data_IF_196003983851
#
_entry.id   IF_196003983851
#
_cell.length_a   1.000
_cell.length_b   1.000
_cell.length_c   1.000
_cell.angle_alpha   90.00
_cell.angle_beta   90.00
_cell.angle_gamma   90.00
#
_symmetry.space_group_name_H-M   'P 1'
#
loop_
_entity.id
_entity.type
_entity.pdbx_description
1 polymer ?
#
# COMPACT_ATOMS: atom_id res chain seq x y z
N UNK A 1 -6.62 6.96 -13.45
CA UNK A 1 -5.33 6.47 -12.77
C UNK A 1 -4.54 7.43 -11.97
N UNK A 2 -3.84 8.83 -12.78
CA UNK A 2 -3.32 9.68 -11.52
C UNK A 2 -4.23 10.22 -10.57
N UNK A 3 -5.40 10.47 -10.46
CA UNK A 3 -6.28 10.93 -9.47
C UNK A 3 -6.21 9.73 -8.04
N UNK A 4 -6.65 8.97 -8.86
CA UNK A 4 -6.48 7.50 -7.79
C UNK A 4 -5.09 7.05 -7.43
N UNK A 5 -4.17 7.70 -7.70
CA UNK A 5 -2.66 7.65 -7.53
C UNK A 5 -2.32 8.61 -6.36
N UNK A 6 -2.52 9.94 -7.22
CA UNK A 6 -2.42 11.21 -6.45
C UNK A 6 -3.45 11.29 -5.08
N UNK A 7 -4.36 10.80 -4.77
CA UNK A 7 -5.19 10.64 -3.48
C UNK A 7 -4.82 9.77 -2.67
N UNK A 8 -4.29 8.26 -3.14
CA UNK A 8 -3.33 7.83 -2.36
C UNK A 8 -2.40 7.84 -1.30
N UNK A 9 -1.49 7.85 -2.18
CA UNK A 9 0.11 9.11 -1.77
C UNK A 9 -0.16 9.94 -0.68
N UNK A 10 -1.02 11.39 -1.27
CA UNK A 10 -1.41 11.95 -0.01
C UNK A 10 -2.33 11.59 0.99
N UNK A 11 -2.76 10.95 1.42
CA UNK A 11 -3.44 10.13 2.07
C UNK A 11 -1.86 9.37 3.28
N UNK A 12 -1.52 8.93 2.54
CA UNK A 12 -0.26 8.06 2.80
C UNK A 12 0.98 9.11 3.20
N UNK A 13 1.34 10.23 2.85
CA UNK A 13 2.23 11.05 2.82
C UNK A 13 1.73 11.80 4.20
N UNK A 14 0.33 12.05 4.74
CA UNK A 14 0.02 13.05 5.70
C UNK A 14 0.66 12.61 7.12
N UNK A 15 1.16 13.39 7.94
CA UNK A 15 1.56 13.01 9.48
C UNK A 15 0.67 12.86 10.17
N UNK A 16 0.55 11.96 11.57
CA UNK A 16 -0.59 11.97 12.25
C UNK A 16 0.17 11.42 13.59
N UNK A 17 -0.79 12.61 14.47
CA UNK A 17 -0.16 12.34 16.08
C UNK A 17 -1.22 11.17 16.69
N UNK A 18 -0.63 10.48 17.10
CA UNK A 18 -1.19 9.04 17.65
C UNK A 18 -0.79 8.92 18.94
N UNK A 19 -1.48 9.18 20.45
CA UNK A 19 -1.52 8.56 21.11
C UNK A 19 -0.82 7.12 21.72
N UNK A 20 0.39 6.56 22.30
CA UNK A 20 0.81 5.44 22.27
C UNK A 20 1.28 5.18 23.81
N UNK A 21 0.96 3.79 24.56
CA UNK A 21 1.46 3.32 25.24
C UNK A 21 2.52 2.49 25.08
N UNK A 22 3.52 2.48 26.06
CA UNK A 22 4.75 1.63 25.67
C UNK A 22 5.10 0.87 26.70
N UNK A 23 4.03 0.05 27.25
CA UNK A 23 4.41 -1.08 28.76
C UNK A 23 5.83 -1.61 28.86
N UNK A 24 6.49 -1.86 27.30
CA UNK A 24 7.65 -2.48 27.99
C UNK A 24 8.81 -1.63 28.02
N UNK A 25 8.12 0.11 28.14
CA UNK A 25 9.75 1.02 28.80
C UNK A 25 8.81 1.56 29.62
N UNK A 26 7.58 1.67 30.29
CA UNK A 26 7.15 2.24 31.25
C UNK A 26 6.55 3.40 30.44
N UNK A 27 6.31 4.14 29.17
CA UNK A 27 6.19 5.05 28.73
C UNK A 27 4.86 5.34 28.22
N UNK A 28 4.32 6.67 28.51
CA UNK A 28 3.00 6.70 27.99
C UNK A 28 3.16 8.24 27.24
N UNK A 29 3.28 8.68 25.37
CA UNK A 29 3.53 9.53 24.75
C UNK A 29 3.08 9.53 23.17
N UNK A 30 3.12 10.98 22.66
CA UNK A 30 2.42 10.76 21.46
C UNK A 30 3.68 10.65 20.14
N UNK A 31 3.27 10.08 19.19
CA UNK A 31 4.64 9.25 17.61
C UNK A 31 3.42 10.46 16.82
N UNK A 32 4.27 11.59 16.41
CA UNK A 32 4.35 11.75 15.36
C UNK A 32 4.99 11.44 13.54
N UNK A 33 4.18 10.71 13.19
CA UNK A 33 4.54 9.75 11.99
C UNK A 33 3.71 10.24 11.26
N UNK A 34 4.42 9.75 9.45
CA UNK A 34 2.89 9.36 8.41
C UNK A 34 3.08 8.12 8.45
N UNK A 35 1.42 7.93 7.66
CA UNK A 35 1.12 6.69 7.53
C UNK A 35 1.86 5.78 6.77
N UNK A 36 2.28 6.17 5.90
CA UNK A 36 3.64 5.84 4.74
C UNK A 36 4.86 5.08 6.04
N UNK A 37 5.21 5.98 7.04
CA UNK A 37 6.71 5.68 7.70
C UNK A 37 6.21 4.51 8.66
N UNK A 38 4.69 4.39 9.89
CA UNK A 38 4.29 3.72 10.34
C UNK A 38 4.21 1.93 9.60
N UNK A 39 3.83 2.57 8.37
CA UNK A 39 3.15 1.01 7.85
C UNK A 39 4.40 0.18 7.36
N UNK A 40 5.32 1.08 6.89
CA UNK A 40 7.00 0.49 6.69
C UNK A 40 7.54 0.22 7.98
N UNK A 41 7.44 0.58 8.80
CA UNK A 41 7.95 0.07 10.21
C UNK A 41 6.99 -1.47 10.20
N UNK A 42 6.07 -1.21 10.76
CA UNK A 42 5.38 -2.60 10.88
C UNK A 42 5.22 -3.88 9.58
N UNK A 43 5.74 -3.32 8.80
CA UNK A 43 6.06 -4.00 7.49
C UNK A 43 7.57 -4.56 7.55
N UNK A 44 8.64 -4.28 8.24
CA UNK A 44 9.67 -4.36 8.45
C UNK A 44 9.66 -5.22 9.54
N UNK A 45 9.16 -4.67 10.99
CA UNK A 45 9.03 -5.89 12.15
C UNK A 45 8.51 -7.51 11.92
N UNK A 46 7.41 -7.00 10.52
CA UNK A 46 6.47 -8.32 10.55
C UNK A 46 7.47 -9.45 9.95
N UNK A 47 8.79 -9.14 9.61
CA UNK A 47 9.58 -9.88 7.98
C UNK A 47 10.82 -10.38 9.65
N UNK A 48 10.33 -11.56 9.97
CA UNK A 48 11.17 -11.79 11.38
C UNK A 48 13.05 -12.06 10.86
N UNK A 49 13.77 -10.76 11.16
CA UNK A 49 14.36 -10.33 10.78
C UNK A 49 15.31 -9.42 11.56
N UNK A 50 16.35 -9.96 12.68
CA UNK A 50 16.85 -9.16 13.71
C UNK A 50 17.68 -7.51 12.87
N UNK A 51 18.18 -7.66 11.79
CA UNK A 51 18.93 -6.38 11.38
C UNK A 51 17.98 -5.31 11.27
N UNK A 52 17.28 -5.78 10.19
CA UNK A 52 15.81 -4.67 10.17
C UNK A 52 15.15 -4.03 11.06
N UNK A 53 15.16 -5.29 12.30
CA UNK A 53 14.29 -4.80 13.93
C UNK A 53 15.28 -3.76 14.26
N UNK A 54 16.24 -3.66 14.49
CA UNK A 54 17.27 -2.71 14.72
C UNK A 54 17.48 -1.08 14.13
N UNK A 55 17.21 -1.42 13.03
CA UNK A 55 16.69 -0.13 11.84
C UNK A 55 15.77 0.57 12.19
N UNK A 56 14.71 -0.01 12.57
CA UNK A 56 13.15 -0.14 13.20
C UNK A 56 13.44 0.67 14.43
N UNK A 57 13.95 0.11 15.22
CA UNK A 57 14.11 0.54 16.41
C UNK A 57 14.69 2.21 16.99
N UNK A 58 15.87 2.01 16.19
CA UNK A 58 16.46 3.37 15.80
C UNK A 58 15.08 4.60 15.39
N UNK A 59 15.07 3.86 14.41
CA UNK A 59 13.50 4.97 13.57
C UNK A 59 12.29 5.23 14.90
N UNK A 60 12.26 4.41 15.50
CA UNK A 60 11.11 4.92 16.71
C UNK A 60 11.79 5.63 18.50
N UNK A 61 13.23 5.28 18.46
CA UNK A 61 14.06 6.24 19.34
C UNK A 61 13.61 7.22 18.89
N UNK A 62 14.13 7.43 17.57
CA UNK A 62 14.17 9.43 17.08
C UNK A 62 12.47 9.64 16.72
N UNK A 63 11.64 9.22 16.43
CA UNK A 63 10.68 9.56 16.89
C UNK A 63 9.88 9.30 18.18
N UNK A 64 10.50 9.29 19.29
CA UNK A 64 10.20 9.14 20.72
C UNK A 64 10.98 10.67 20.64
N UNK A 65 12.54 10.88 20.47
CA UNK A 65 12.98 11.99 20.91
C UNK A 65 12.70 13.35 20.50
N UNK A 66 12.00 12.98 18.78
CA UNK A 66 11.13 14.59 18.88
C UNK A 66 10.07 14.93 19.58
N UNK A 67 9.73 14.16 20.92
CA UNK A 67 8.85 14.36 21.46
C UNK A 67 9.42 14.44 23.09
N UNK A 68 10.89 14.32 23.12
CA UNK A 68 11.48 14.48 24.52
C UNK A 68 11.50 13.63 25.23
N UNK A 69 11.30 12.49 24.48
CA UNK A 69 11.17 11.05 25.30
C UNK A 69 12.75 10.55 24.81
N UNK A 70 13.78 10.43 25.57
CA UNK A 70 15.07 9.87 25.45
C UNK A 70 15.07 8.28 25.92
N UNK A 71 15.38 7.41 25.14
CA UNK A 71 15.33 5.92 25.63
C UNK A 71 16.47 5.26 24.96
N UNK A 72 16.95 4.18 25.34
CA UNK A 72 18.22 3.74 24.81
C UNK A 72 17.68 2.89 23.70
N UNK A 73 19.02 2.23 22.83
CA UNK A 73 18.46 1.31 21.31
C UNK A 73 17.68 0.26 22.08
N UNK A 74 18.17 -0.18 23.28
CA UNK A 74 18.13 -1.64 23.68
C UNK A 74 16.11 -1.36 24.21
N UNK A 75 16.21 -0.66 24.62
CA UNK A 75 14.78 0.02 25.47
C UNK A 75 13.69 0.77 23.84
N UNK A 76 14.17 0.81 23.19
CA UNK A 76 13.61 1.19 21.73
C UNK A 76 13.54 0.03 21.28
N UNK A 77 14.32 -1.21 21.10
CA UNK A 77 13.99 -2.39 20.99
C UNK A 77 12.88 -3.35 21.62
N UNK A 78 12.63 -3.36 22.94
CA UNK A 78 11.81 -3.83 23.60
C UNK A 78 10.62 -3.23 23.41
N UNK A 79 10.58 -1.45 23.14
CA UNK A 79 9.44 -1.21 22.71
C UNK A 79 8.52 -1.45 21.13
N UNK A 80 9.52 -2.22 20.05
CA UNK A 80 8.75 -2.44 19.00
C UNK A 80 7.75 -3.35 18.97
N UNK A 81 7.53 -4.41 19.90
CA UNK A 81 6.31 -5.31 20.06
C UNK A 81 5.24 -4.35 20.36
N UNK A 82 4.94 -3.38 21.58
CA UNK A 82 4.39 -2.46 21.90
C UNK A 82 3.67 -1.54 20.62
N UNK A 83 4.71 -0.83 19.78
CA UNK A 83 4.77 -0.13 18.71
C UNK A 83 3.91 -0.93 17.80
N UNK A 84 4.45 -2.12 17.37
CA UNK A 84 3.67 -3.48 16.50
C UNK A 84 2.02 -3.20 16.52
N UNK A 85 1.84 -3.47 18.04
CA UNK A 85 0.17 -3.78 18.33
C UNK A 85 -0.19 -2.52 18.01
N UNK A 86 0.11 -1.55 18.42
CA UNK A 86 -0.75 -0.21 17.88
C UNK A 86 -0.89 0.22 16.74
N UNK A 87 -0.13 0.11 16.27
CA UNK A 87 -0.10 0.84 14.80
C UNK A 87 -0.35 -0.72 13.30
N UNK A 88 -0.15 -1.66 13.74
CA UNK A 88 -0.70 -2.64 13.17
C UNK A 88 -2.21 -3.25 13.63
N UNK A 89 -2.30 -3.48 14.75
CA UNK A 89 -3.26 -4.34 15.20
C UNK A 89 -4.42 -3.42 15.36
N UNK A 90 -4.38 -2.36 15.64
CA UNK A 90 -5.68 -0.96 15.77
C UNK A 90 -5.40 -0.26 14.83
N UNK A 91 -4.50 0.41 14.28
CA UNK A 91 -4.53 1.49 13.75
C UNK A 91 -4.43 1.03 12.04
N UNK A 92 -3.63 0.23 11.46
CA UNK A 92 -3.83 -0.98 10.22
C UNK A 92 -5.14 -1.39 10.06
N UNK A 93 -5.65 -2.10 11.02
CA UNK A 93 -6.97 -2.57 11.29
C UNK A 93 -8.05 -1.71 11.02
N UNK A 94 -8.62 -0.50 11.61
CA UNK A 94 -9.27 0.72 11.11
C UNK A 94 -8.73 1.71 10.00
N UNK A 95 -7.64 1.55 9.06
CA UNK A 95 -7.78 1.84 8.26
C UNK A 95 -7.66 1.22 6.99
N UNK A 96 -7.99 -0.37 7.42
CA UNK A 96 -8.24 -1.61 6.21
C UNK A 96 -9.40 -1.37 4.88
N UNK A 97 -10.31 -0.75 5.18
CA UNK A 97 -11.06 -0.53 4.30
C UNK A 97 -10.73 1.05 3.72
N UNK A 98 -10.08 1.92 4.36
CA UNK A 98 -9.69 2.94 3.41
C UNK A 98 -8.48 3.17 2.20
N UNK A 99 -7.43 1.73 2.91
CA UNK A 99 -6.35 1.01 2.42
C UNK A 99 -7.19 0.31 0.82
N UNK A 100 -7.65 -0.57 1.53
CA UNK A 100 -9.01 -1.26 0.12
C UNK A 100 -9.93 0.18 -0.84
N UNK A 101 -10.15 1.00 -0.30
CA UNK A 101 -10.91 1.43 -1.24
C UNK A 101 -9.90 2.45 -2.34
N UNK A 102 -8.88 2.58 -1.57
CA UNK A 102 -7.42 3.63 -2.93
C UNK A 102 -7.06 2.81 -3.66
N UNK A 103 -6.71 0.79 -3.28
CA UNK A 103 -6.33 0.27 -3.95
C UNK A 103 -7.16 -0.22 -5.20
N UNK A 104 -8.36 -0.66 -5.01
CA UNK A 104 -9.84 -0.63 -5.65
C UNK A 104 -9.67 0.61 -7.07
N UNK A 105 -9.77 1.94 -6.34
CA UNK A 105 -9.73 2.74 -6.98
C UNK A 105 -8.23 3.06 -7.98
N UNK A 106 -7.41 2.58 -7.86
CA UNK A 106 -6.26 2.00 -8.91
C UNK A 106 -6.48 1.29 -9.75
N UNK A 107 -6.71 0.41 -9.26
CA UNK A 107 -6.76 -1.06 -10.35
C UNK A 107 -7.96 -0.62 -11.18
N UNK A 108 -9.41 0.06 -10.88
CA UNK A 108 -10.27 0.60 -11.99
C UNK A 108 -9.48 1.54 -12.67
N UNK A 109 -8.55 2.51 -12.28
CA UNK A 109 -8.08 3.58 -12.92
C UNK A 109 -6.75 2.81 -13.92
N UNK A 110 -6.13 1.89 -13.70
CA UNK A 110 -5.47 0.75 -14.64
C UNK A 110 -6.26 0.24 -16.00
N UNK A 111 -7.45 -0.36 -14.74
CA UNK A 111 -8.63 -0.96 -16.23
C UNK A 111 -8.78 0.09 -17.63
N UNK A 112 -9.44 1.01 -16.75
CA UNK A 112 -9.78 1.91 -17.58
C UNK A 112 -8.84 2.83 -18.79
N UNK A 113 -7.75 2.95 -17.77
CA UNK A 113 -6.41 3.03 -18.41
C UNK A 113 -6.12 2.51 -20.36
N UNK A 114 -6.13 1.42 -19.64
CA UNK A 114 -5.69 -0.13 -20.68
C UNK A 114 -6.77 0.20 -21.70
N UNK A 115 -8.05 -0.04 -21.77
CA UNK A 115 -8.93 -0.18 -22.01
C UNK A 115 -8.79 0.11 -23.89
N UNK A 116 -8.37 1.69 -24.02
CA UNK A 116 -7.67 2.24 -25.62
C UNK A 116 -7.48 1.10 -26.18
N UNK A 117 -6.40 0.90 -25.59
CA UNK A 117 -5.21 -0.28 -25.87
C UNK A 117 -5.88 -1.38 -26.08
N UNK A 118 -6.27 -2.19 -25.30
CA UNK A 118 -6.89 -3.39 -25.35
C UNK A 118 -7.96 -3.52 -26.60
N UNK A 119 -8.87 -2.58 -27.06
CA UNK A 119 -9.34 -2.50 -27.58
C UNK A 119 -9.41 -2.23 -29.33
N UNK A 120 -7.68 -1.38 -29.55
CA UNK A 120 -7.10 -1.52 -30.34
C UNK A 120 -6.13 -3.03 -30.90
N UNK A 121 -5.70 -3.28 -29.62
CA UNK A 121 -4.92 -4.84 -30.03
C UNK A 121 -5.88 -6.30 -30.32
N UNK A 122 -7.15 -6.07 -29.76
CA UNK A 122 -7.45 -7.66 -30.07
C UNK A 122 -8.41 -7.70 -31.62
N UNK A 123 -7.83 -8.61 -32.03
CA UNK A 123 -8.03 -9.25 -33.41
C UNK A 123 -8.90 -10.72 -33.28
N UNK A 124 -10.00 -10.83 -33.46
CA UNK A 124 -10.50 -11.81 -33.68
C UNK A 124 -10.58 -12.45 -34.85
N UNK A 125 -10.06 -14.18 -34.92
CA UNK A 125 -9.79 -15.12 -35.80
C UNK A 125 -11.23 -15.41 -36.64
N UNK A 126 -11.88 -15.32 -36.01
CA UNK A 126 -13.08 -16.80 -36.86
C UNK A 126 -14.50 -15.90 -36.03
N UNK A 127 -15.65 -15.54 -36.62
CA UNK A 127 -17.13 -15.43 -36.02
C UNK A 127 -17.53 -16.41 -35.06
N UNK A 128 -17.15 -17.46 -35.48
CA UNK A 128 -17.73 -19.24 -34.94
C UNK A 128 -16.76 -19.69 -33.71
N UNK A 129 -15.50 -19.40 -33.56
CA UNK A 129 -14.90 -19.96 -32.46
C UNK A 129 -14.67 -18.32 -31.97
N UNK A 130 -14.31 -18.51 -30.77
CA UNK A 130 -13.84 -17.19 -29.94
C UNK A 130 -12.22 -17.28 -29.57
N UNK A 131 -11.65 -17.38 -31.35
CA UNK A 131 -9.89 -17.29 -31.14
C UNK A 131 -9.80 -15.84 -31.49
N UNK A 132 -8.99 -15.33 -30.34
CA UNK A 132 -8.58 -13.99 -30.15
C UNK A 132 -7.16 -14.21 -30.52
N UNK A 133 -6.33 -12.72 -31.10
CA UNK A 133 -4.92 -12.47 -30.95
C UNK A 133 -4.54 -11.38 -30.42
N UNK A 134 -4.02 -10.84 -30.00
CA UNK A 134 -3.41 -9.64 -29.97
C UNK A 134 -2.55 -8.63 -30.86
N UNK A 135 -2.24 -7.55 -31.40
CA UNK A 135 -1.34 -7.30 -31.80
C UNK A 135 -0.55 -6.46 -30.97
N UNK A 136 1.08 -6.57 -31.37
CA UNK A 136 1.84 -5.93 -30.27
C UNK A 136 3.01 -4.31 -30.75
N UNK A 137 2.11 -3.33 -29.83
CA UNK A 137 2.90 -2.09 -30.03
C UNK A 137 4.29 -2.10 -30.42
N UNK A 138 4.60 -1.58 -31.65
CA UNK A 138 6.21 -0.65 -32.12
C UNK A 138 7.46 -0.95 -30.74
N UNK A 139 8.12 -1.89 -31.25
CA UNK A 139 9.57 -1.93 -29.88
C UNK A 139 9.05 -3.38 -28.83
N UNK A 140 8.06 -3.95 -28.83
CA UNK A 140 7.56 -5.33 -28.18
C UNK A 140 7.68 -6.78 -29.09
N UNK A 141 9.39 -6.77 -29.29
CA UNK A 141 9.09 -7.79 -29.82
C UNK A 141 9.97 -9.03 -29.31
N UNK A 142 10.32 -8.84 -28.20
CA UNK A 142 10.63 -9.78 -27.24
C UNK A 142 9.91 -10.64 -26.88
N UNK A 143 10.10 -12.33 -27.17
CA UNK A 143 9.44 -13.44 -26.50
C UNK A 143 8.34 -12.63 -25.14
N UNK A 144 9.27 -12.37 -23.90
CA UNK A 144 9.11 -11.93 -22.68
C UNK A 144 8.35 -11.01 -22.53
N UNK A 145 8.34 -9.92 -23.48
CA UNK A 145 7.71 -8.83 -23.55
C UNK A 145 6.43 -8.62 -24.54
N UNK A 146 6.27 -9.66 -25.39
CA UNK A 146 4.90 -9.88 -26.04
C UNK A 146 4.19 -10.93 -24.50
N UNK A 147 4.86 -11.90 -23.90
CA UNK A 147 3.68 -12.63 -23.10
C UNK A 147 4.00 -11.76 -22.01
N UNK A 148 4.45 -10.93 -21.38
CA UNK A 148 4.10 -9.70 -20.48
C UNK A 148 3.03 -8.89 -20.96
N UNK A 149 2.93 -8.95 -22.45
CA UNK A 149 1.53 -7.90 -22.86
C UNK A 149 0.65 -8.56 -23.32
N UNK A 150 0.95 -10.02 -23.88
CA UNK A 150 -0.48 -10.64 -23.65
C UNK A 150 -1.22 -11.08 -22.32
N UNK A 151 -0.25 -11.58 -21.28
CA UNK A 151 -1.19 -11.50 -19.72
C UNK A 151 -1.64 -10.49 -19.27
N UNK A 152 -1.09 -9.09 -19.33
CA UNK A 152 -1.87 -7.99 -19.44
C UNK A 152 -3.11 -7.21 -20.12
N UNK A 153 -3.44 -7.71 -21.01
CA UNK A 153 -4.30 -7.37 -22.47
C UNK A 153 -5.42 -8.39 -21.61
N UNK A 154 -4.98 -10.03 -21.25
CA UNK A 154 -6.53 -10.68 -20.87
C UNK A 154 -6.39 -10.57 -19.43
N UNK A 155 -5.78 -9.61 -18.04
CA UNK A 155 -6.23 -9.52 -17.55
C UNK A 155 -7.17 -8.32 -17.45
N UNK A 156 -7.22 -7.35 -18.03
CA UNK A 156 -7.88 -6.29 -18.43
C UNK A 156 -8.87 -6.87 -19.71
N UNK A 157 -9.03 -7.67 -19.83
CA UNK A 157 -10.80 -8.14 -20.66
C UNK A 157 -11.53 -8.03 -20.10
N UNK A 158 -11.63 -8.63 -18.80
CA UNK A 158 -12.99 -7.88 -17.89
C UNK A 158 -12.40 -7.09 -16.81
N UNK A 159 -13.67 -6.03 -16.37
CA UNK A 159 -14.19 -5.29 -15.63
C UNK A 159 -13.65 -5.92 -14.45
N UNK A 160 -12.84 -5.19 -13.54
CA UNK A 160 -12.35 -5.57 -11.76
C UNK A 160 -13.70 -5.93 -10.95
N UNK A 161 -13.61 -7.09 -10.56
CA UNK A 161 -15.19 -7.69 -9.75
C UNK A 161 -15.62 -6.98 -8.52
N UNK A 162 -14.55 -6.10 -7.96
CA UNK A 162 -15.13 -5.40 -6.96
C UNK A 162 -15.30 -3.82 -7.61
N UNK A 163 -16.63 -3.45 -7.23
CA UNK A 163 -17.36 -2.41 -7.84
C UNK A 163 -16.32 -1.34 -6.87
N UNK A 164 -16.53 0.01 -7.20
CA UNK A 164 -16.17 1.23 -7.10
C UNK A 164 -16.76 1.28 -5.41
N UNK A 165 -16.33 1.37 -4.23
CA UNK A 165 -17.23 1.67 -3.17
C UNK A 165 -16.51 3.13 -2.39
N UNK A 166 -16.99 4.01 -1.79
CA UNK A 166 -16.42 4.51 -0.65
C UNK A 166 -16.68 5.10 0.72
N UNK A 167 -15.70 4.42 1.09
CA UNK A 167 -15.53 4.48 3.19
C UNK A 167 -15.40 5.81 3.23
N UNK A 168 -16.74 6.05 4.58
CA UNK A 168 -17.33 7.19 5.06
C UNK A 168 -15.44 8.05 5.60
N UNK A 169 -15.80 9.27 5.50
CA UNK A 169 -14.48 10.39 6.02
C UNK A 169 -14.35 10.06 7.14
N UNK A 170 -15.18 9.44 7.71
CA UNK A 170 -14.56 9.56 9.16
C UNK A 170 -13.56 8.21 9.93
N UNK A 171 -13.89 7.23 8.84
CA UNK A 171 -12.47 6.02 9.34
C UNK A 171 -11.63 6.50 8.56
N UNK A 172 -10.71 7.85 7.84
CA UNK A 172 -9.96 8.33 7.36
C UNK A 172 -9.21 8.85 7.69
N UNK A 173 -9.75 9.70 8.76
CA UNK A 173 -9.38 10.92 9.88
C UNK A 173 -8.27 10.31 11.30
N UNK A 174 -9.06 9.81 11.85
CA UNK A 174 -8.99 9.83 12.90
C UNK A 174 -6.86 9.46 13.32
N UNK A 175 -6.46 8.65 12.27
CA UNK A 175 -5.02 8.11 12.48
C UNK A 175 -4.72 8.15 10.97
#
# INVERSE_FOLDING_TARGET
MREATHEFKEWLDQEVEVEVWLPSIDTETKLQLSRVKFLKMCGDISKHNFLRSVGVAEQLQQALATRGVSVALDDAMLALADFYERFHTDILNYHSSTIAEFLNNIRWGIYEYLQPEFRHSIVWESADLPMYQYTYPTGVSAKLSKTCYWDLMNEIRSPPYVRRFKVTKWLKLRY
#
